data_IF_431848907575
#
_entry.id   IF_431848907575
#
_cell.length_a   1.000
_cell.length_b   1.000
_cell.length_c   1.000
_cell.angle_alpha   90.00
_cell.angle_beta   90.00
_cell.angle_gamma   90.00
#
_symmetry.space_group_name_H-M   'P 1'
#
loop_
_entity.id
_entity.type
_entity.pdbx_description
1 polymer ?
#
# COMPACT_ATOMS: atom_id res chain seq x y z
N UNK A 1 14.96 -13.22 -9.85
CA UNK A 1 15.39 -12.36 -8.37
C UNK A 1 13.70 -12.86 -7.42
N UNK A 2 14.20 -12.52 -6.47
CA UNK A 2 12.55 -12.88 -5.45
C UNK A 2 12.48 -11.29 -4.35
N UNK A 3 11.48 -11.19 -4.67
CA UNK A 3 10.69 -9.63 -3.69
C UNK A 3 9.16 -9.83 -2.85
N UNK A 4 9.74 -9.30 -1.94
CA UNK A 4 8.69 -9.90 -0.81
C UNK A 4 8.27 -8.49 -0.35
N UNK A 5 7.04 -8.21 -0.78
CA UNK A 5 6.32 -7.21 -0.44
C UNK A 5 5.62 -7.07 1.04
N UNK A 6 6.04 -5.78 2.00
CA UNK A 6 5.24 -6.10 3.15
C UNK A 6 4.18 -4.87 2.92
N UNK A 7 3.35 -5.35 4.22
CA UNK A 7 1.71 -4.81 3.84
C UNK A 7 2.13 -2.95 4.11
N UNK A 8 3.08 -2.60 4.91
CA UNK A 8 3.89 -0.98 5.13
C UNK A 8 3.85 -0.88 4.10
N UNK A 9 4.70 -1.43 2.80
CA UNK A 9 5.23 -0.75 1.56
C UNK A 9 3.79 -0.64 0.60
N UNK A 10 2.97 -1.43 1.06
CA UNK A 10 1.47 -1.79 0.45
C UNK A 10 0.38 -0.69 0.58
N UNK A 11 0.43 -0.29 1.93
CA UNK A 11 -0.56 0.57 2.61
C UNK A 11 -0.19 2.18 2.38
N UNK A 12 1.38 1.93 2.36
CA UNK A 12 1.64 3.54 2.27
C UNK A 12 1.84 4.49 0.58
N UNK A 13 2.21 3.55 0.02
CA UNK A 13 2.21 3.59 -1.39
C UNK A 13 0.81 3.57 -2.13
N UNK A 14 -0.43 2.83 -1.72
CA UNK A 14 -1.69 3.07 -1.90
C UNK A 14 -2.43 4.54 -1.18
N UNK A 15 -1.98 4.61 0.03
CA UNK A 15 -2.94 5.94 0.63
C UNK A 15 -1.49 7.14 -0.38
N UNK A 16 -0.29 7.14 -0.36
CA UNK A 16 -0.06 8.40 -1.45
C UNK A 16 -0.92 8.77 -2.50
N UNK A 17 -1.00 7.62 -3.22
CA UNK A 17 -1.52 7.74 -4.23
C UNK A 17 -3.17 8.25 -3.59
N UNK A 18 -3.91 7.75 -3.27
CA UNK A 18 -5.51 8.04 -2.72
C UNK A 18 -5.12 9.56 -2.10
N UNK A 19 -4.43 9.83 -1.37
CA UNK A 19 -4.21 11.44 -0.70
C UNK A 19 -4.04 12.27 -1.96
N UNK A 20 -2.67 12.01 -2.40
CA UNK A 20 -2.20 12.82 -3.69
C UNK A 20 -3.54 13.10 -5.36
N UNK A 21 -4.24 12.51 -5.73
CA UNK A 21 -5.37 11.92 -6.53
C UNK A 21 -6.42 12.41 -5.98
N UNK A 22 -6.88 11.95 -5.21
CA UNK A 22 -8.66 12.16 -4.48
C UNK A 22 -8.58 12.70 -3.44
N UNK A 23 -7.64 13.19 -1.90
CA UNK A 23 -7.55 13.82 -1.04
C UNK A 23 -7.96 12.92 -0.51
N UNK A 24 -8.01 11.36 -0.40
CA UNK A 24 -8.68 10.23 0.51
C UNK A 24 -7.53 9.79 1.23
N UNK A 25 -7.97 9.76 2.49
CA UNK A 25 -6.80 9.58 4.00
C UNK A 25 -7.07 8.24 3.89
N UNK A 26 -8.41 7.03 3.66
CA UNK A 26 -8.26 5.65 4.18
C UNK A 26 -8.40 5.11 2.79
N UNK A 27 -8.23 3.15 2.87
CA UNK A 27 -7.88 2.50 2.18
C UNK A 27 -8.97 1.15 2.78
N UNK A 28 -9.72 0.67 2.11
CA UNK A 28 -10.40 -0.85 2.35
C UNK A 28 -9.18 -1.80 2.09
N UNK A 29 -8.85 -2.81 3.74
CA UNK A 29 -8.10 -4.30 2.93
C UNK A 29 -8.41 -5.11 1.85
N UNK A 30 -9.79 -4.74 1.65
CA UNK A 30 -9.90 -5.78 0.20
C UNK A 30 -9.72 -4.71 -1.14
N UNK A 31 -9.63 -3.84 -0.97
CA UNK A 31 -8.70 -2.89 -2.18
C UNK A 31 -7.16 -2.58 -2.23
N UNK A 32 -6.82 -3.02 -0.75
CA UNK A 32 -5.45 -3.19 -0.88
C UNK A 32 -5.15 -4.60 -1.35
N UNK A 33 -6.12 -5.79 -1.25
CA UNK A 33 -5.70 -7.50 -1.60
C UNK A 33 -5.73 -6.85 -3.29
N UNK A 34 -6.93 -6.28 -3.68
CA UNK A 34 -6.49 -5.84 -5.43
C UNK A 34 -5.66 -5.15 -5.96
N UNK A 35 -5.19 -3.79 -5.76
CA UNK A 35 -3.84 -3.02 -5.30
C UNK A 35 -2.71 -3.85 -5.12
N UNK A 36 -2.41 -4.55 -4.59
CA UNK A 36 -1.28 -5.38 -4.21
C UNK A 36 -1.62 -6.46 -4.84
N UNK A 37 -1.94 -7.45 -5.56
CA UNK A 37 -2.62 -8.46 -6.13
C UNK A 37 -1.54 -7.58 -7.89
N UNK A 38 -2.02 -6.70 -8.29
CA UNK A 38 -1.73 -5.70 -9.86
C UNK A 38 0.02 -5.40 -9.66
N UNK A 39 -0.03 -5.26 -8.24
CA UNK A 39 1.40 -5.04 -8.13
C UNK A 39 2.37 -6.04 -8.37
N UNK A 40 2.19 -7.06 -7.79
CA UNK A 40 2.91 -8.43 -7.65
C UNK A 40 2.72 -8.96 -9.60
N UNK A 41 1.66 -8.51 -10.19
CA UNK A 41 1.59 -9.32 -11.53
C UNK A 41 2.79 -8.62 -12.51
N UNK A 42 2.83 -7.03 -12.19
CA UNK A 42 2.96 -5.69 -12.78
C UNK A 42 5.17 -6.39 -12.49
N UNK A 43 5.56 -6.80 -11.19
CA UNK A 43 6.84 -6.97 -11.16
C UNK A 43 7.23 -8.27 -11.36
N UNK A 44 6.47 -9.36 -11.40
CA UNK A 44 6.48 -10.71 -12.06
C UNK A 44 6.65 -10.89 -13.83
N UNK A 45 6.00 -9.85 -14.22
CA UNK A 45 5.29 -9.42 -15.95
C UNK A 45 6.90 -9.88 -16.46
N UNK A 46 8.25 -9.88 -16.24
CA UNK A 46 9.31 -9.77 -17.43
C UNK A 46 9.64 -11.64 -16.75
N UNK A 47 9.26 -12.55 -16.15
CA UNK A 47 9.38 -13.84 -15.82
C UNK A 47 10.66 -14.03 -15.10
N UNK A 48 11.80 -12.95 -14.53
CA UNK A 48 13.08 -13.48 -13.71
C UNK A 48 12.53 -12.75 -13.16
N UNK A 49 11.38 -11.72 -12.24
CA UNK A 49 11.27 -11.27 -11.13
C UNK A 49 9.89 -12.52 -10.67
N UNK A 50 9.97 -12.83 -9.33
CA UNK A 50 9.30 -13.64 -8.71
C UNK A 50 8.67 -12.75 -7.63
N UNK A 51 7.72 -11.93 -7.55
CA UNK A 51 7.37 -11.03 -6.05
C UNK A 51 6.10 -11.98 -5.61
N UNK A 52 5.78 -11.53 -4.15
CA UNK A 52 4.85 -12.42 -3.06
C UNK A 52 4.56 -11.31 -2.45
N UNK A 53 3.41 -10.99 -2.03
CA UNK A 53 2.71 -10.23 -0.97
C UNK A 53 2.55 -11.00 0.13
N UNK A 54 3.37 -10.42 1.38
CA UNK A 54 3.29 -10.73 2.91
C UNK A 54 2.46 -10.39 3.56
N UNK A 55 1.20 -10.72 3.24
CA UNK A 55 0.12 -9.76 4.03
C UNK A 55 -0.97 -11.12 4.69
N UNK A 56 -1.37 -10.65 5.75
CA UNK A 56 -1.83 -11.91 6.80
C UNK A 56 -3.14 -10.37 7.58
N UNK A 57 -3.94 -10.81 8.01
CA UNK A 57 -4.90 -10.29 9.34
C UNK A 57 -3.95 -9.72 10.48
N UNK A 58 -3.14 -10.58 10.53
CA UNK A 58 -1.93 -10.03 11.83
C UNK A 58 -1.36 -8.99 11.13
N UNK A 59 -0.34 -9.42 10.24
CA UNK A 59 0.27 -8.33 9.72
C UNK A 59 -0.22 -7.00 9.71
N UNK A 60 -1.43 -7.09 9.01
CA UNK A 60 -2.30 -5.54 9.15
C UNK A 60 -2.56 -5.41 10.61
N UNK A 61 -2.93 -5.87 11.84
CA UNK A 61 -3.06 -5.36 12.78
C UNK A 61 -1.68 -4.87 13.44
N UNK A 62 -0.73 -5.62 13.63
CA UNK A 62 1.01 -5.39 13.99
C UNK A 62 1.43 -4.57 13.25
N UNK A 63 1.19 -3.51 11.54
CA UNK A 63 1.50 -2.54 11.04
C UNK A 63 0.54 -1.06 11.88
N UNK A 64 -0.72 -1.42 12.45
CA UNK A 64 -1.60 -0.09 13.06
C UNK A 64 -0.92 -0.39 14.49
N UNK A 65 -0.64 -0.72 15.08
CA UNK A 65 0.03 -1.04 16.44
C UNK A 65 1.70 -0.29 16.69
N UNK A 66 2.36 -0.85 15.58
CA UNK A 66 3.59 -0.21 15.24
C UNK A 66 3.67 1.13 15.03
N UNK A 67 2.76 1.62 14.07
CA UNK A 67 2.53 2.63 13.40
C UNK A 67 1.20 3.73 14.37
N UNK A 68 0.80 3.70 15.52
CA UNK A 68 0.24 4.36 16.02
C UNK A 68 0.10 5.57 15.56
N UNK A 69 1.23 6.40 15.40
CA UNK A 69 1.19 8.21 15.17
C UNK A 69 0.53 8.18 14.16
N UNK A 70 0.73 7.43 13.00
CA UNK A 70 0.79 7.50 11.83
C UNK A 70 -1.05 6.78 11.31
N UNK A 71 -1.55 5.83 11.55
CA UNK A 71 -2.24 4.75 10.99
C UNK A 71 -3.53 4.78 12.15
N UNK A 72 -4.54 4.52 11.84
CA UNK A 72 -5.29 4.15 12.77
C UNK A 72 -6.59 3.01 12.14
N UNK A 73 -7.07 1.91 12.83
CA UNK A 73 -8.36 0.87 12.16
C UNK A 73 -9.63 1.79 11.58
N UNK A 74 -10.04 1.88 10.58
CA UNK A 74 -11.36 2.01 10.76
C UNK A 74 -12.39 1.36 9.93
N UNK A 75 -13.56 1.61 10.04
CA UNK A 75 -15.17 0.72 9.36
C UNK A 75 -15.42 1.38 8.85
N UNK A 76 -15.93 0.88 7.77
CA UNK A 76 -17.27 1.71 6.99
C UNK A 76 -18.37 0.43 6.02
N UNK A 77 -19.02 0.88 6.44
CA UNK A 77 -20.51 -0.01 5.91
C UNK A 77 -20.12 -1.84 6.02
N UNK A 78 -19.28 -2.66 7.51
CA UNK A 78 -19.15 -3.43 7.94
C UNK A 78 -17.85 -3.91 6.77
N UNK A 79 -16.85 -3.19 6.40
CA UNK A 79 -15.98 -3.69 5.69
C UNK A 79 -14.96 -2.63 6.59
N UNK A 80 -13.54 -3.34 6.62
CA UNK A 80 -12.21 -2.52 7.34
C UNK A 80 -11.46 -2.38 6.29
N UNK A 81 -10.44 -1.26 6.88
CA UNK A 81 -9.24 -0.51 6.56
C UNK A 81 -8.59 0.11 7.13
N UNK A 82 -7.32 0.61 6.75
CA UNK A 82 -6.91 1.50 7.05
C UNK A 82 -6.58 3.27 6.75
N UNK A 83 -6.69 4.09 7.93
CA UNK A 83 -7.56 5.41 7.83
C UNK A 83 -5.42 6.00 8.34
N UNK A 84 -5.29 6.83 7.48
CA UNK A 84 -4.08 7.38 7.65
C UNK A 84 -4.24 9.21 8.72
N UNK A 85 -3.86 9.23 10.04
CA UNK A 85 -3.90 10.48 10.55
C UNK A 85 -4.15 11.48 9.91
N UNK A 86 -5.12 12.72 10.66
CA UNK A 86 -4.91 13.89 10.56
C UNK A 86 -3.75 14.57 10.33
N UNK A 87 -3.20 15.51 9.58
CA UNK A 87 -1.84 16.20 9.49
C UNK A 87 -0.78 15.46 8.64
N UNK A 88 -0.77 13.91 8.23
CA UNK A 88 0.08 13.24 7.94
C UNK A 88 0.25 13.39 6.53
N UNK A 89 1.59 13.77 5.89
CA UNK A 89 1.12 14.30 4.47
C UNK A 89 1.86 13.21 3.46
N UNK A 90 1.95 12.77 2.09
CA UNK A 90 2.67 12.10 1.44
C UNK A 90 3.85 11.84 1.63
N UNK A 91 4.06 13.09 1.66
CA UNK A 91 5.70 13.06 1.87
C UNK A 91 6.71 12.11 3.17
N UNK A 92 5.51 12.38 4.18
CA UNK A 92 6.04 12.18 5.42
C UNK A 92 5.66 10.06 5.44
N UNK A 93 4.65 9.63 4.54
CA UNK A 93 4.87 8.54 3.66
C UNK A 93 6.19 8.21 3.13
N UNK A 94 6.17 9.01 2.41
CA UNK A 94 7.43 8.63 1.24
C UNK A 94 8.72 8.36 2.11
N UNK A 95 8.75 9.05 3.19
CA UNK A 95 10.42 9.41 3.50
C UNK A 95 10.33 8.25 4.63
N UNK A 96 8.97 7.95 5.23
CA UNK A 96 9.33 6.97 6.40
C UNK A 96 8.93 5.47 5.16
N UNK A 97 8.33 5.19 4.82
CA UNK A 97 8.35 3.65 4.11
C UNK A 97 8.68 3.32 2.48
N UNK A 98 8.77 4.52 1.61
CA UNK A 98 9.40 3.97 0.16
C UNK A 98 10.68 4.30 -0.04
N UNK A 99 11.52 5.40 1.10
CA UNK A 99 13.16 5.31 0.68
C UNK A 99 13.89 4.33 0.61
N UNK A 100 13.22 3.06 1.36
CA UNK A 100 14.17 1.85 0.70
C UNK A 100 13.98 1.12 0.04
N UNK A 101 12.82 1.48 -0.72
CA UNK A 101 12.55 0.65 -2.11
C UNK A 101 12.98 0.65 -2.90
N UNK A 102 13.22 -0.44 -3.97
CA UNK A 102 13.98 -0.23 -4.89
C UNK A 102 12.98 0.35 -6.07
N UNK A 103 13.82 0.61 -7.45
CA UNK A 103 13.48 1.97 -8.04
C UNK A 103 12.25 1.16 -9.02
N UNK A 104 12.38 -0.25 -8.59
CA UNK A 104 11.42 -1.33 -9.75
C UNK A 104 10.00 -1.49 -9.08
N UNK A 105 11.09 -1.34 -7.64
CA UNK A 105 9.03 -1.96 -6.81
C UNK A 105 8.30 -0.35 -6.93
N UNK A 106 9.24 0.67 -6.57
CA UNK A 106 8.42 2.08 -6.63
C UNK A 106 7.71 2.51 -7.89
N UNK A 107 7.98 2.07 -9.13
CA UNK A 107 7.65 1.81 -10.23
C UNK A 107 6.51 0.87 -10.67
N UNK A 108 6.58 -0.25 -10.06
CA UNK A 108 5.22 -0.98 -9.85
C UNK A 108 4.11 -0.67 -9.17
N UNK A 109 4.50 0.05 -8.15
CA UNK A 109 3.44 0.62 -7.36
C UNK A 109 2.44 1.89 -8.12
N UNK A 110 3.51 2.48 -8.71
CA UNK A 110 3.16 3.42 -9.74
C UNK A 110 2.53 3.29 -11.16
N UNK A 111 2.67 2.34 -11.58
CA UNK A 111 1.96 1.53 -13.02
C UNK A 111 0.69 1.69 -13.08
N UNK A 112 -0.05 2.02 -14.25
CA UNK A 112 -1.57 2.84 -14.47
C UNK A 112 -2.30 1.74 -13.80
N UNK A 113 -1.86 -0.03 -13.77
CA UNK A 113 -2.76 -0.51 -13.41
C UNK A 113 -3.28 -1.10 -11.82
N UNK A 114 -2.21 -1.20 -10.96
CA UNK A 114 -2.05 -0.53 -9.15
C UNK A 114 -3.09 0.52 -9.27
N UNK A 115 -2.95 1.41 -10.07
CA UNK A 115 -3.69 2.79 -9.71
C UNK A 115 -5.03 2.77 -10.42
N UNK A 116 -5.37 2.10 -10.81
CA UNK A 116 -6.44 1.59 -11.41
C UNK A 116 -7.62 0.59 -10.63
N UNK A 117 -6.82 -0.12 -10.06
CA UNK A 117 -7.38 -0.85 -9.20
C UNK A 117 -8.01 -0.28 -7.88
N UNK A 118 -6.94 0.65 -7.24
CA UNK A 118 -7.62 2.21 -6.05
C UNK A 118 -8.58 3.22 -6.66
N UNK A 119 -8.91 2.92 -7.82
CA UNK A 119 -9.70 4.06 -8.62
C UNK A 119 -9.58 5.03 -8.80
N UNK A 120 -8.01 5.08 -8.55
CA UNK A 120 -7.45 6.71 -9.10
C UNK A 120 -6.36 6.79 -10.26
#
# INVERSE_FOLDING_TARGET
>A
MYIYIEIEDLVANALIELLEKKGKREVLFKDLDAYGACVVEALSSDGETKAALVVSRESQMAMIEDYTDMFEAFEQDGAKGIRLKDGISSLQLWERFCTSLSMKVIAAFRSERPKRALGV
#
